data_IF_175970789065
#
_entry.id   IF_175970789065
#
_cell.length_a   1.000
_cell.length_b   1.000
_cell.length_c   1.000
_cell.angle_alpha   90.00
_cell.angle_beta   90.00
_cell.angle_gamma   90.00
#
_symmetry.space_group_name_H-M   'P 1'
#
loop_
_entity.id
_entity.type
_entity.pdbx_description
1 polymer ?
#
# COMPACT_ATOMS: atom_id res chain seq x y z
N UNK A 1 29.15 48.26 22.97
CA UNK A 1 28.04 46.85 22.96
C UNK A 1 28.68 46.53 21.98
N UNK A 2 29.15 45.00 22.15
CA UNK A 2 29.10 43.94 21.17
C UNK A 2 30.03 43.91 19.84
N UNK A 3 30.58 43.10 19.81
CA UNK A 3 31.70 42.59 18.65
C UNK A 3 30.89 41.78 17.76
N UNK A 4 31.25 42.28 16.47
CA UNK A 4 31.38 41.12 15.85
C UNK A 4 32.66 41.58 14.55
N UNK A 5 33.47 41.02 13.91
CA UNK A 5 34.49 40.89 13.22
C UNK A 5 34.33 39.89 11.90
N UNK A 6 34.02 39.60 10.68
CA UNK A 6 34.19 38.37 10.20
C UNK A 6 34.62 38.85 8.46
N UNK A 7 36.03 39.02 8.45
CA UNK A 7 36.55 38.91 7.16
C UNK A 7 36.36 37.13 6.00
N UNK A 8 35.87 37.55 4.99
CA UNK A 8 36.01 36.02 4.19
C UNK A 8 37.30 37.06 2.54
N UNK A 9 38.09 36.16 2.98
CA UNK A 9 39.28 35.90 1.97
C UNK A 9 38.56 35.74 0.57
N UNK A 10 38.75 36.12 -0.59
CA UNK A 10 39.06 35.73 -1.34
C UNK A 10 39.85 35.55 -2.47
N UNK A 11 39.75 33.82 -2.48
CA UNK A 11 41.04 33.14 -2.69
C UNK A 11 40.56 32.37 -4.39
N UNK A 12 41.19 32.97 -5.33
CA UNK A 12 41.18 33.15 -6.61
C UNK A 12 42.23 31.96 -7.26
N UNK A 13 41.78 30.34 -7.68
CA UNK A 13 42.74 29.66 -8.23
C UNK A 13 42.48 29.62 -9.57
N UNK A 14 43.02 30.14 -10.54
CA UNK A 14 43.57 29.79 -12.02
C UNK A 14 44.33 28.44 -11.69
N UNK A 15 44.25 27.42 -12.52
CA UNK A 15 45.32 26.48 -13.06
C UNK A 15 44.80 25.27 -13.85
N UNK A 16 45.22 25.10 -15.03
CA UNK A 16 44.98 24.33 -15.97
C UNK A 16 45.92 23.46 -15.93
N UNK A 17 45.35 22.26 -16.37
CA UNK A 17 46.01 20.82 -17.27
C UNK A 17 46.96 20.62 -15.96
N UNK A 18 46.80 18.97 -15.98
CA UNK A 18 47.71 17.85 -16.27
C UNK A 18 46.76 16.25 -16.57
N UNK A 19 46.48 15.87 -17.55
CA UNK A 19 46.17 14.98 -17.86
C UNK A 19 47.19 13.36 -17.04
N UNK A 20 46.82 12.76 -16.12
CA UNK A 20 47.88 11.65 -15.99
C UNK A 20 47.24 10.35 -17.31
N UNK A 21 47.95 9.82 -18.43
CA UNK A 21 47.75 8.60 -19.21
C UNK A 21 48.00 7.71 -18.20
N UNK A 22 47.12 6.88 -18.08
CA UNK A 22 47.35 5.61 -16.67
C UNK A 22 47.42 4.68 -18.33
N UNK A 23 48.61 3.94 -18.55
CA UNK A 23 48.30 2.96 -19.22
C UNK A 23 48.56 1.67 -18.22
N UNK A 24 47.25 0.87 -18.61
CA UNK A 24 47.00 -0.24 -17.48
C UNK A 24 47.72 -1.19 -18.62
N UNK A 25 47.75 -2.56 -18.28
CA UNK A 25 48.89 -3.91 -18.92
C UNK A 25 47.68 -4.57 -18.81
N UNK A 26 47.43 -5.01 -20.40
CA UNK A 26 46.83 -6.09 -20.96
C UNK A 26 46.61 -7.75 -20.18
N UNK A 27 45.72 -8.02 -18.70
CA UNK A 27 45.70 -8.90 -18.31
C UNK A 27 44.23 -9.44 -18.87
N UNK A 28 43.98 -10.01 -19.89
CA UNK A 28 42.99 -10.52 -20.30
C UNK A 28 42.77 -11.72 -19.29
N UNK A 29 41.66 -11.75 -18.43
CA UNK A 29 41.40 -13.19 -18.03
C UNK A 29 39.49 -12.49 -18.26
N UNK A 30 39.16 -13.82 -18.72
CA UNK A 30 37.86 -13.96 -19.17
C UNK A 30 36.41 -14.43 -18.34
N UNK A 31 35.72 -13.56 -18.50
CA UNK A 31 34.53 -13.50 -17.75
C UNK A 31 34.31 -13.83 -16.27
N UNK A 32 33.86 -13.22 -15.63
CA UNK A 32 33.24 -13.31 -14.36
C UNK A 32 31.99 -12.13 -14.36
N UNK A 33 30.78 -12.68 -14.92
CA UNK A 33 29.14 -11.96 -14.82
C UNK A 33 29.36 -11.74 -13.48
N UNK A 34 29.30 -10.68 -13.03
CA UNK A 34 28.67 -10.57 -11.42
C UNK A 34 27.20 -10.35 -11.62
N UNK A 35 26.14 -12.02 -11.34
CA UNK A 35 25.02 -11.58 -11.38
C UNK A 35 24.82 -10.69 -10.71
N UNK A 36 23.15 -10.00 -11.66
CA UNK A 36 22.55 -9.08 -10.86
C UNK A 36 21.98 -9.75 -9.19
N UNK A 37 22.18 -9.28 -8.28
CA UNK A 37 21.42 -9.98 -7.43
C UNK A 37 20.22 -9.58 -7.49
N UNK A 38 19.19 -10.41 -8.09
CA UNK A 38 17.47 -10.76 -8.03
C UNK A 38 17.35 -10.73 -6.59
N UNK A 39 16.86 -9.28 -6.78
CA UNK A 39 15.81 -9.00 -5.22
C UNK A 39 14.70 -10.14 -5.62
N UNK A 40 14.47 -11.21 -5.08
CA UNK A 40 13.43 -11.92 -5.61
C UNK A 40 12.17 -11.23 -5.39
N UNK A 41 11.51 -10.88 -6.39
CA UNK A 41 10.21 -10.08 -6.12
C UNK A 41 9.77 -10.55 -5.07
N UNK A 42 9.52 -9.80 -3.41
CA UNK A 42 8.50 -10.30 -2.98
C UNK A 42 7.47 -10.37 -3.20
N UNK A 43 6.88 -12.01 -3.59
CA UNK A 43 5.66 -11.66 -4.28
C UNK A 43 4.24 -11.57 -3.56
N UNK A 44 3.79 -10.20 -3.62
CA UNK A 44 3.16 -8.69 -2.84
C UNK A 44 1.60 -9.94 -3.43
N UNK A 45 1.25 -11.00 -2.63
CA UNK A 45 -0.22 -11.33 -3.07
C UNK A 45 -1.24 -10.29 -2.66
N UNK A 46 -1.90 -9.91 -3.79
CA UNK A 46 -2.67 -8.93 -4.01
C UNK A 46 -4.36 -9.62 -4.19
N UNK A 47 -5.56 -9.15 -3.41
CA UNK A 47 -6.58 -9.50 -3.49
C UNK A 47 -7.48 -8.83 -3.68
N UNK A 48 -8.64 -9.02 -4.25
CA UNK A 48 -9.85 -7.93 -4.86
C UNK A 48 -11.19 -8.34 -3.63
N UNK A 49 -11.39 -7.40 -3.04
CA UNK A 49 -12.30 -6.92 -2.12
C UNK A 49 -13.61 -6.13 -2.94
N UNK A 50 -14.72 -6.75 -3.62
CA UNK A 50 -15.39 -6.38 -4.27
C UNK A 50 -16.50 -5.94 -3.25
N UNK A 51 -17.14 -4.61 -3.38
CA UNK A 51 -18.26 -4.01 -2.62
C UNK A 51 -19.09 -3.45 -3.36
N UNK A 52 -19.16 -3.88 -4.47
CA UNK A 52 -20.21 -2.79 -5.36
C UNK A 52 -21.46 -3.23 -5.83
N UNK A 53 -21.85 -4.32 -5.34
CA UNK A 53 -23.13 -4.60 -5.11
C UNK A 53 -23.52 -4.57 -4.20
N UNK A 54 -22.75 -4.27 -2.62
CA UNK A 54 -22.72 -4.72 -1.73
C UNK A 54 -23.17 -3.19 -0.67
N UNK A 55 -24.20 -2.57 -1.82
CA UNK A 55 -24.79 -1.26 -0.96
C UNK A 55 -25.30 -1.15 0.25
N UNK A 56 -25.19 -0.39 1.37
CA UNK A 56 -26.14 -1.03 2.67
C UNK A 56 -27.61 -0.30 2.47
N UNK A 57 -28.27 -1.02 2.07
CA UNK A 57 -29.38 -1.13 1.77
C UNK A 57 -30.16 -0.69 3.24
N UNK A 58 -31.35 0.95 3.00
CA UNK A 58 -31.43 1.55 4.24
C UNK A 58 -32.86 1.09 4.18
N UNK A 59 -33.08 -0.44 4.80
CA UNK A 59 -34.81 -0.84 5.26
C UNK A 59 -35.04 -1.49 4.07
N UNK A 60 -34.83 -2.77 4.20
CA UNK A 60 -35.82 -3.66 3.37
C UNK A 60 -34.95 -5.18 3.87
N UNK A 61 -35.95 -6.23 3.57
CA UNK A 61 -35.52 -7.71 3.86
C UNK A 61 -34.09 -7.94 2.82
N UNK A 62 -33.48 -9.00 3.74
CA UNK A 62 -32.34 -9.23 3.70
C UNK A 62 -32.14 -9.56 1.92
N UNK A 63 -31.40 -8.75 1.46
CA UNK A 63 -30.77 -8.99 -0.26
C UNK A 63 -30.70 -10.70 -0.55
N UNK A 64 -31.42 -11.15 -1.81
CA UNK A 64 -30.85 -12.71 -2.07
C UNK A 64 -29.44 -12.81 -1.96
N UNK A 65 -29.01 -14.03 -1.69
CA UNK A 65 -27.51 -14.72 -1.69
C UNK A 65 -26.80 -13.94 -2.47
N UNK A 66 -26.33 -12.42 -2.06
CA UNK A 66 -24.92 -12.33 -2.34
C UNK A 66 -24.01 -13.01 -1.94
N UNK A 67 -23.21 -13.74 -2.95
CA UNK A 67 -22.21 -14.41 -2.38
C UNK A 67 -21.03 -13.67 -1.40
N UNK A 68 -20.48 -14.92 -0.16
CA UNK A 68 -19.71 -14.22 0.91
C UNK A 68 -18.87 -13.47 0.11
N UNK A 69 -17.97 -12.43 1.06
CA UNK A 69 -17.12 -11.40 0.47
C UNK A 69 -15.51 -12.66 1.10
N UNK A 70 -14.86 -13.00 0.12
CA UNK A 70 -13.58 -13.63 0.14
C UNK A 70 -12.42 -12.97 -0.02
N UNK A 71 -11.17 -13.35 0.88
CA UNK A 71 -10.01 -12.96 1.51
C UNK A 71 -8.85 -14.14 1.60
N UNK A 72 -7.61 -14.49 0.73
CA UNK A 72 -6.76 -15.51 1.18
C UNK A 72 -5.73 -15.18 2.06
N UNK A 73 -5.65 -15.52 2.91
CA UNK A 73 -4.60 -15.51 4.29
C UNK A 73 -3.44 -15.01 4.67
N UNK A 74 -2.48 -15.46 2.94
CA UNK A 74 -1.59 -15.07 3.12
C UNK A 74 -0.92 -13.58 2.52
N UNK A 75 -2.65 -12.65 2.43
CA UNK A 75 -2.79 -11.42 1.16
C UNK A 75 -1.95 -10.37 2.30
N UNK A 76 -0.77 -9.69 1.12
CA UNK A 76 -0.03 -8.47 2.36
C UNK A 76 -0.64 -7.29 1.54
N UNK A 77 -1.72 -7.10 0.23
CA UNK A 77 -2.09 -5.70 -0.04
C UNK A 77 -3.89 -6.32 -0.62
N UNK A 78 -4.59 -5.88 0.06
CA UNK A 78 -5.91 -5.79 -0.43
C UNK A 78 -6.66 -4.53 -0.97
N UNK A 79 -7.38 -5.13 -2.18
CA UNK A 79 -7.77 -3.45 -3.35
C UNK A 79 -9.34 -4.12 -2.84
N UNK A 80 -9.73 -3.00 -2.68
CA UNK A 80 -11.01 -2.54 -2.03
C UNK A 80 -12.00 -1.89 -3.31
N UNK A 81 -12.65 -2.47 -3.39
CA UNK A 81 -13.51 -1.69 -4.20
C UNK A 81 -14.95 -1.43 -3.69
N UNK A 82 -15.09 0.28 -3.49
CA UNK A 82 -16.24 0.36 -2.49
C UNK A 82 -17.86 -0.02 -3.54
N UNK A 83 -18.82 0.54 -2.65
CA UNK A 83 -19.97 0.38 -2.75
C UNK A 83 -20.49 1.62 -4.03
N UNK A 84 -21.37 0.92 -5.50
CA UNK A 84 -21.46 2.25 -5.80
C UNK A 84 -22.22 3.13 -5.13
N UNK A 85 -21.58 4.59 -5.89
CA UNK A 85 -22.35 5.68 -5.25
C UNK A 85 -20.47 6.39 -3.85
N UNK A 86 -20.00 5.87 -3.96
CA UNK A 86 -18.62 5.97 -3.04
C UNK A 86 -18.11 7.31 -3.65
N UNK A 87 -17.86 8.44 -2.82
CA UNK A 87 -16.95 9.14 -3.20
C UNK A 87 -15.38 8.78 -3.05
N UNK A 88 -14.97 9.45 -3.93
CA UNK A 88 -13.44 9.20 -3.32
C UNK A 88 -13.15 10.24 -1.83
N UNK A 89 -11.98 9.86 -1.36
CA UNK A 89 -11.86 10.50 0.10
C UNK A 89 -10.99 9.41 0.81
N UNK A 90 -10.54 10.14 1.74
CA UNK A 90 -9.97 8.91 3.18
C UNK A 90 -11.39 7.92 3.51
N UNK A 91 -11.00 6.56 4.07
CA UNK A 91 -11.91 6.31 4.43
C UNK A 91 -10.65 4.98 5.45
N UNK A 92 -11.47 5.36 6.67
CA UNK A 92 -10.97 3.97 7.47
C UNK A 92 -11.93 2.61 7.24
N UNK A 93 -10.47 1.74 7.71
CA UNK A 93 -10.98 0.14 7.40
C UNK A 93 -10.44 -0.59 8.53
N UNK A 94 -11.25 -1.52 8.98
CA UNK A 94 -11.46 -2.80 10.08
C UNK A 94 -11.57 -4.12 9.89
N UNK A 95 -10.74 -5.22 9.79
CA UNK A 95 -11.53 -6.04 9.81
C UNK A 95 -11.32 -6.89 11.35
N UNK A 96 -12.79 -7.07 11.71
CA UNK A 96 -13.14 -7.28 13.25
C UNK A 96 -13.58 -8.76 13.19
N UNK A 97 -13.18 -9.68 14.38
CA UNK A 97 -13.70 -10.68 15.12
C UNK A 97 -14.75 -10.83 14.43
N UNK A 98 -16.10 -12.29 14.71
CA UNK A 98 -17.32 -12.11 14.95
C UNK A 98 -17.45 -11.58 16.34
N UNK A 99 -16.57 -11.43 17.44
CA UNK A 99 -17.03 -11.25 18.82
C UNK A 99 -16.73 -9.83 18.87
N UNK A 100 -16.48 -8.89 18.12
CA UNK A 100 -16.19 -7.47 18.06
C UNK A 100 -15.18 -7.06 18.07
N UNK A 101 -14.14 -7.66 18.21
CA UNK A 101 -12.58 -7.52 18.70
C UNK A 101 -11.58 -7.22 17.38
N UNK A 102 -11.47 -5.59 17.14
CA UNK A 102 -10.69 -5.67 15.90
C UNK A 102 -9.08 -6.55 15.67
N UNK A 103 -8.96 -6.88 14.26
CA UNK A 103 -7.63 -7.61 14.07
C UNK A 103 -6.84 -6.84 13.09
N UNK A 104 -7.71 -5.76 12.41
CA UNK A 104 -6.84 -4.87 11.79
C UNK A 104 -7.65 -3.40 11.62
N UNK A 105 -6.78 -2.81 11.67
CA UNK A 105 -7.44 -1.11 11.19
C UNK A 105 -6.24 -0.44 10.59
N UNK A 106 -6.66 0.08 9.43
CA UNK A 106 -6.06 0.58 8.36
C UNK A 106 -6.73 1.82 7.79
N UNK A 107 -6.31 2.87 7.10
CA UNK A 107 -6.61 3.87 6.41
C UNK A 107 -5.76 3.69 4.72
N UNK A 108 -7.27 3.81 4.19
CA UNK A 108 -7.07 3.54 2.59
C UNK A 108 -7.49 5.19 2.19
N UNK A 109 -6.97 5.76 0.99
CA UNK A 109 -7.35 6.73 -0.13
C UNK A 109 -8.09 6.54 -1.13
N UNK A 110 -9.03 6.13 -1.03
CA UNK A 110 -9.70 6.21 -2.50
C UNK A 110 -10.11 6.79 -3.31
N UNK A 111 -9.94 6.18 -4.79
CA UNK A 111 -9.67 7.14 -6.01
C UNK A 111 -10.74 6.70 -6.79
N UNK A 112 -11.53 7.83 -7.13
CA UNK A 112 -12.61 7.22 -8.47
C UNK A 112 -12.04 6.79 -9.90
N UNK A 113 -12.51 6.01 -10.15
CA UNK A 113 -11.84 6.44 -12.08
C UNK A 113 -12.76 5.82 -12.62
N UNK A 114 -13.05 6.11 -13.79
CA UNK A 114 -14.13 5.37 -14.62
C UNK A 114 -15.25 5.08 -13.98
N UNK A 115 -15.74 5.83 -13.08
CA UNK A 115 -16.83 5.22 -12.21
C UNK A 115 -16.67 4.15 -10.84
N UNK A 116 -15.59 3.73 -10.94
CA UNK A 116 -15.27 3.33 -10.14
C UNK A 116 -14.49 3.54 -8.85
N UNK A 117 -14.59 3.30 -8.16
CA UNK A 117 -14.11 4.22 -6.32
C UNK A 117 -13.54 2.82 -5.75
N UNK A 118 -12.10 3.27 -6.03
CA UNK A 118 -11.22 1.76 -5.26
C UNK A 118 -10.38 2.57 -4.33
N UNK A 119 -9.59 1.87 -3.56
CA UNK A 119 -8.34 2.04 -2.75
C UNK A 119 -7.76 0.80 -1.97
N UNK A 120 -6.28 0.43 -2.25
CA UNK A 120 -5.48 -0.38 -1.78
C UNK A 120 -5.37 0.03 -0.22
N UNK A 121 -4.78 -1.37 0.88
CA UNK A 121 -5.09 -1.22 2.37
C UNK A 121 -3.37 -2.63 2.29
N UNK A 122 -2.70 -2.23 3.32
CA UNK A 122 -1.75 -3.01 3.37
C UNK A 122 -2.15 -3.54 4.33
N UNK A 123 -1.72 -4.99 4.12
CA UNK A 123 -2.81 -6.54 5.21
C UNK A 123 -1.37 -6.86 5.78
N UNK A 124 -0.74 -6.56 6.98
CA UNK A 124 0.27 -7.43 7.70
C UNK A 124 0.22 -8.80 8.03
N UNK A 125 0.91 -9.30 7.05
CA UNK A 125 0.88 -11.14 6.69
C UNK A 125 1.73 -11.64 8.48
N UNK A 126 0.50 -12.70 8.13
CA UNK A 126 0.41 -13.35 9.78
C UNK A 126 -0.96 -12.65 10.75
N UNK A 127 -1.42 -11.85 10.24
CA UNK A 127 -2.58 -11.09 10.53
C UNK A 127 -3.70 -11.89 11.42
N UNK A 128 -4.42 -12.37 10.10
CA UNK A 128 -5.88 -13.12 9.78
C UNK A 128 -5.66 -14.37 9.60
N UNK A 129 -6.17 -15.19 10.82
CA UNK A 129 -5.61 -16.76 10.11
C UNK A 129 -7.28 -16.92 9.68
N UNK A 130 -7.17 -18.22 8.77
CA UNK A 130 -8.62 -18.66 8.24
C UNK A 130 -9.56 -18.52 9.20
N UNK A 131 -11.43 -18.33 8.84
CA UNK A 131 -11.91 -18.03 9.46
C UNK A 131 -13.16 -17.06 8.80
N UNK A 132 -14.37 -16.64 9.80
CA UNK A 132 -15.30 -15.91 10.10
C UNK A 132 -14.79 -14.34 10.19
N UNK A 133 -15.19 -13.11 9.71
CA UNK A 133 -14.74 -11.78 10.30
C UNK A 133 -15.83 -11.40 9.73
N UNK A 134 -15.70 -9.41 10.20
CA UNK A 134 -16.70 -8.54 9.87
C UNK A 134 -15.60 -7.42 9.53
N UNK A 135 -15.57 -7.32 7.57
CA UNK A 135 -15.27 -6.08 7.32
C UNK A 135 -16.02 -4.75 7.07
N UNK A 136 -15.46 -3.34 8.24
CA UNK A 136 -15.78 -2.30 8.49
C UNK A 136 -15.26 -1.44 7.72
N UNK A 137 -15.96 -0.23 6.61
CA UNK A 137 -15.41 0.78 6.32
C UNK A 137 -16.52 1.71 6.55
N UNK A 138 -15.73 3.03 6.54
CA UNK A 138 -16.25 4.12 6.73
C UNK A 138 -15.63 5.13 5.61
N UNK A 139 -16.17 6.30 5.30
CA UNK A 139 -15.55 7.43 4.55
C UNK A 139 -15.36 8.17 6.01
N UNK A 140 -14.31 8.71 6.25
CA UNK A 140 -13.79 9.20 7.50
C UNK A 140 -14.90 10.51 8.09
N UNK A 141 -15.38 10.85 9.61
CA UNK A 141 -16.45 11.15 9.97
C UNK A 141 -17.86 10.80 9.30
N UNK A 142 -17.80 9.46 8.59
CA UNK A 142 -19.27 8.88 8.33
C UNK A 142 -19.42 7.97 9.11
N UNK A 143 -20.33 6.94 9.10
CA UNK A 143 -20.94 5.92 9.56
C UNK A 143 -20.34 4.41 8.59
N UNK A 144 -20.15 3.04 9.88
CA UNK A 144 -19.67 1.99 9.56
C UNK A 144 -20.58 1.50 8.67
N UNK A 145 -19.90 0.97 7.40
CA UNK A 145 -21.00 -0.06 6.80
C UNK A 145 -20.08 -1.40 7.45
N UNK A 146 -21.31 -2.55 7.14
CA UNK A 146 -20.10 -3.69 7.69
C UNK A 146 -20.58 -5.06 6.52
N UNK A 147 -19.68 -5.92 6.42
CA UNK A 147 -19.73 -6.98 5.60
C UNK A 147 -18.86 -8.14 5.97
N UNK A 148 -19.73 -9.17 5.96
CA UNK A 148 -19.49 -10.77 6.02
C UNK A 148 -18.47 -11.10 5.32
N UNK A 149 -17.12 -11.19 5.93
CA UNK A 149 -15.83 -11.32 5.14
C UNK A 149 -15.62 -13.03 5.95
N UNK A 150 -14.90 -13.71 4.35
CA UNK A 150 -13.84 -15.26 4.82
C UNK A 150 -13.05 -15.53 4.31
N UNK A 151 -12.38 -15.57 5.36
CA UNK A 151 -10.70 -15.62 4.97
C UNK A 151 -10.15 -17.41 5.07
N UNK A 152 -9.94 -17.23 3.94
CA UNK A 152 -9.55 -18.75 3.38
C UNK A 152 -7.74 -19.17 2.81
#
# INVERSE_FOLDING_TARGET
>A
MAIAATIVMVASFAGWALLPRQKAPLVLRPNEPTAPRQEEPLVTQTTVLDLRDRSPQRGGEPSPAVPLLEMAHNVSNAQIYLPFGSDEGIYDVRIMTTQGEPLLVATGRAKLKQGLTSMGVDVPPSTIRQGRYILQIRKRGLEWSSFPLLVR
#
